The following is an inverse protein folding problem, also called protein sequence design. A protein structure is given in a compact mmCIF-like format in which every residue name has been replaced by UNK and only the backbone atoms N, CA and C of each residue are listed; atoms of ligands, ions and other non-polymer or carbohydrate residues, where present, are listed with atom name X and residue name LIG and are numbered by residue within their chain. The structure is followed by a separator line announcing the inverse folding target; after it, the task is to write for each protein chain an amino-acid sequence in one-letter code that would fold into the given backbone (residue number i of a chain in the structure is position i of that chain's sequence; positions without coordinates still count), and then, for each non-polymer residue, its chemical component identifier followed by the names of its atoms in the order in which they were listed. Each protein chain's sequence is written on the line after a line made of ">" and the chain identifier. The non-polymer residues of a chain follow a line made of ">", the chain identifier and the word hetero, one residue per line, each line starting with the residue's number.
data_IF_306363807106
#
_entry.id   IF_306363807106
#
_cell.length_a   1.000
_cell.length_b   1.000
_cell.length_c   1.000
_cell.angle_alpha   90.00
_cell.angle_beta   90.00
_cell.angle_gamma   90.00
#
_symmetry.space_group_name_H-M   'P 1'
#
loop_
_entity.id
_entity.type
_entity.pdbx_description
1 polymer ?
#
# COMPACT_ATOMS: atom_id res chain seq x y z
N UNK A 1 -44.86 -18.94 -21.18
CA UNK A 1 -43.79 -17.73 -21.20
C UNK A 1 -43.20 -17.06 -20.21
N UNK A 2 -41.88 -17.55 -20.05
CA UNK A 2 -41.18 -16.57 -18.77
C UNK A 2 -40.57 -15.55 -19.47
N UNK A 3 -40.70 -14.47 -18.96
CA UNK A 3 -39.17 -13.28 -19.37
C UNK A 3 -38.29 -13.34 -18.37
N UNK A 4 -37.11 -14.49 -18.54
CA UNK A 4 -36.24 -14.12 -17.98
C UNK A 4 -35.72 -12.85 -17.48
N UNK A 5 -36.01 -11.30 -16.74
CA UNK A 5 -35.79 -10.36 -17.08
C UNK A 5 -34.10 -10.44 -16.01
N UNK A 6 -33.07 -10.88 -17.27
CA UNK A 6 -31.45 -10.61 -16.66
C UNK A 6 -30.99 -9.78 -15.69
N UNK A 7 -31.41 -9.11 -15.04
CA UNK A 7 -30.77 -7.80 -14.45
C UNK A 7 -29.78 -8.38 -14.01
N UNK A 8 -29.00 -8.07 -15.18
CA UNK A 8 -27.23 -7.61 -14.92
C UNK A 8 -27.05 -6.67 -13.73
N UNK A 9 -26.95 -7.06 -12.31
CA UNK A 9 -26.37 -6.01 -11.75
C UNK A 9 -24.83 -5.36 -11.73
N UNK A 10 -25.83 -4.19 -12.76
CA UNK A 10 -24.07 -3.14 -13.07
C UNK A 10 -23.74 -3.14 -11.80
N UNK A 11 -22.92 -3.44 -11.14
CA UNK A 11 -22.45 -2.69 -9.98
C UNK A 11 -21.52 -1.65 -9.89
N UNK A 12 -22.75 -0.68 -10.35
CA UNK A 12 -22.17 0.71 -10.44
C UNK A 12 -20.67 0.86 -10.45
N UNK A 13 -19.50 1.05 -10.54
CA UNK A 13 -17.96 1.21 -10.25
C UNK A 13 -18.37 2.66 -9.11
N UNK A 14 -17.75 2.33 -7.84
CA UNK A 14 -18.07 2.83 -7.00
C UNK A 14 -16.25 3.74 -6.48
N UNK A 15 -16.17 4.83 -6.47
CA UNK A 15 -14.52 5.55 -6.09
C UNK A 15 -14.38 4.77 -4.92
N UNK A 16 -12.40 4.35 -4.81
CA UNK A 16 -12.35 3.47 -3.33
C UNK A 16 -12.52 4.67 -2.75
N UNK A 17 -13.37 4.22 -1.69
CA UNK A 17 -13.16 4.77 -0.47
C UNK A 17 -12.74 4.05 1.23
N UNK A 18 -12.41 4.33 2.12
CA UNK A 18 -11.82 3.81 3.08
C UNK A 18 -13.02 2.79 3.96
N UNK A 19 -12.19 1.76 4.08
CA UNK A 19 -12.86 0.83 4.92
C UNK A 19 -11.72 0.50 5.70
N UNK A 20 -12.84 0.44 7.05
CA UNK A 20 -11.89 0.24 8.29
C UNK A 20 -11.94 -1.67 8.16
N UNK A 21 -11.19 -2.08 8.71
CA UNK A 21 -11.00 -3.81 9.04
C UNK A 21 -11.06 -3.74 10.79
N UNK A 22 -12.42 -4.28 10.85
CA UNK A 22 -12.86 -4.21 12.22
C UNK A 22 -11.63 -5.18 13.20
N UNK A 23 -10.66 -5.33 14.31
CA UNK A 23 -10.38 -6.51 14.95
C UNK A 23 -11.41 -6.71 16.06
N UNK A 24 -12.32 -7.66 15.30
CA UNK A 24 -13.70 -8.29 16.18
C UNK A 24 -13.14 -9.56 16.41
N UNK A 25 -12.59 -9.95 17.34
CA UNK A 25 -12.43 -11.73 17.79
C UNK A 25 -11.00 -12.09 18.22
N UNK A 26 -11.04 -13.15 18.62
CA UNK A 26 -9.38 -13.76 18.74
C UNK A 26 -8.49 -13.75 17.63
N UNK A 27 -7.09 -13.43 18.32
CA UNK A 27 -6.25 -13.42 17.33
C UNK A 27 -6.07 -14.01 16.24
N UNK A 28 -6.48 -15.46 16.08
CA UNK A 28 -6.49 -16.68 14.92
C UNK A 28 -7.94 -15.58 13.85
N UNK A 29 -8.94 -15.16 14.44
CA UNK A 29 -10.07 -14.95 13.74
C UNK A 29 -9.26 -13.76 12.66
N UNK A 30 -7.83 -12.14 13.22
CA UNK A 30 -7.86 -11.32 12.65
C UNK A 30 -7.12 -12.01 11.49
N UNK A 31 -5.99 -13.37 11.44
CA UNK A 31 -5.33 -13.92 9.94
C UNK A 31 -6.49 -14.39 9.18
N UNK A 32 -7.50 -14.60 9.59
CA UNK A 32 -8.99 -14.72 8.52
C UNK A 32 -9.20 -13.69 7.80
N UNK A 33 -9.73 -13.16 8.56
CA UNK A 33 -10.22 -11.86 8.38
C UNK A 33 -9.26 -10.40 7.27
N UNK A 34 -8.34 -10.10 7.82
CA UNK A 34 -7.24 -9.56 7.10
C UNK A 34 -6.80 -10.22 5.76
N UNK A 35 -6.89 -11.75 5.57
CA UNK A 35 -6.18 -12.47 4.51
C UNK A 35 -7.61 -12.32 3.35
N UNK A 36 -8.69 -12.54 4.15
CA UNK A 36 -10.19 -12.03 3.27
C UNK A 36 -10.65 -10.41 2.53
N UNK A 37 -10.13 -9.52 3.87
CA UNK A 37 -10.48 -8.27 3.33
C UNK A 37 -8.79 -7.68 2.97
N UNK A 38 -8.10 -8.38 2.84
CA UNK A 38 -6.91 -7.42 2.02
C UNK A 38 -7.05 -7.44 0.62
N UNK A 39 -7.91 -7.53 0.05
CA UNK A 39 -8.29 -7.59 -1.48
C UNK A 39 -8.08 -6.51 -2.22
N UNK A 40 -7.14 -5.48 -2.86
CA UNK A 40 -6.77 -4.71 -3.55
C UNK A 40 -7.70 -3.66 -3.96
N UNK A 41 -9.12 -3.45 -3.17
CA UNK A 41 -9.96 -2.75 -4.33
C UNK A 41 -10.12 -1.15 -3.58
N UNK A 42 -9.54 -1.11 -2.79
CA UNK A 42 -10.07 0.02 -1.87
C UNK A 42 -8.67 0.45 -0.94
N UNK A 43 -8.96 1.65 -0.43
CA UNK A 43 -7.78 1.91 0.61
C UNK A 43 -8.17 1.19 2.25
N UNK A 44 -7.59 0.65 3.15
CA UNK A 44 -7.95 0.38 4.35
C UNK A 44 -7.46 1.22 5.35
N UNK A 45 -7.82 0.93 6.86
CA UNK A 45 -7.62 1.80 8.19
C UNK A 45 -7.86 0.33 8.96
N UNK A 46 -6.89 0.66 9.93
CA UNK A 46 -7.35 -0.31 11.60
C UNK A 46 -7.05 0.74 12.45
N UNK A 47 -7.82 0.58 13.44
CA UNK A 47 -8.02 2.12 14.50
C UNK A 47 -7.31 0.77 15.64
N UNK A 48 -6.41 1.31 16.25
CA UNK A 48 -5.79 0.65 17.30
C UNK A 48 -5.57 1.57 18.36
N UNK A 49 -6.72 2.88 18.05
CA UNK A 49 -6.05 3.95 19.52
C UNK A 49 -6.57 3.08 20.94
N UNK A 50 -7.61 2.19 20.74
CA UNK A 50 -7.87 1.85 22.37
C UNK A 50 -7.10 0.31 23.08
N UNK A 51 -5.99 0.14 22.55
CA UNK A 51 -5.24 -1.08 22.41
C UNK A 51 -3.89 -0.43 23.23
N UNK A 52 -3.01 -1.61 23.87
CA UNK A 52 -1.86 -0.76 24.42
C UNK A 52 -0.69 -1.03 24.21
N UNK A 53 0.35 -0.41 24.07
CA UNK A 53 1.30 -0.64 23.06
C UNK A 53 2.51 -1.92 23.10
N UNK A 54 2.55 -2.60 23.73
CA UNK A 54 2.29 -4.07 23.26
C UNK A 54 1.85 -4.60 22.71
N UNK A 55 0.12 -4.52 22.80
CA UNK A 55 -1.02 -5.19 22.22
C UNK A 55 -0.76 -4.64 20.86
N UNK A 56 -0.52 -3.49 20.55
CA UNK A 56 -0.10 -2.62 19.18
C UNK A 56 0.67 -3.04 18.74
N UNK A 57 2.33 -3.15 19.01
CA UNK A 57 3.13 -3.95 18.82
C UNK A 57 3.14 -5.59 18.19
N UNK A 58 1.96 -6.17 18.77
CA UNK A 58 2.10 -7.55 18.61
C UNK A 58 1.13 -7.54 17.32
N UNK A 59 0.30 -6.94 17.10
CA UNK A 59 -0.65 -6.54 15.80
C UNK A 59 0.15 -6.31 14.92
N UNK A 60 0.62 -5.57 14.77
CA UNK A 60 1.08 -4.88 14.11
C UNK A 60 2.77 -6.01 13.19
N UNK A 61 3.00 -6.35 14.14
CA UNK A 61 4.29 -7.68 13.65
C UNK A 61 3.51 -8.84 13.14
N UNK A 62 2.21 -8.89 13.11
CA UNK A 62 1.04 -9.92 12.66
C UNK A 62 0.49 -9.74 11.42
N UNK A 63 0.35 -8.73 11.40
CA UNK A 63 0.01 -7.98 9.85
C UNK A 63 1.21 -7.83 9.03
N UNK A 64 2.35 -7.86 9.19
CA UNK A 64 3.76 -7.47 8.97
C UNK A 64 3.62 -9.51 8.19
N UNK A 65 3.41 -10.19 9.09
CA UNK A 65 3.59 -11.67 8.62
C UNK A 65 2.71 -12.60 7.95
N UNK A 66 1.48 -11.26 8.08
CA UNK A 66 -0.24 -11.79 7.04
C UNK A 66 0.69 -11.72 5.55
N UNK A 67 0.98 -10.38 5.39
CA UNK A 67 1.19 -9.89 4.41
C UNK A 67 2.38 -10.19 3.33
N UNK A 68 3.17 -10.24 4.07
CA UNK A 68 4.18 -11.32 3.70
C UNK A 68 4.20 -12.76 2.77
N UNK A 69 3.17 -13.49 3.97
CA UNK A 69 2.95 -14.90 3.46
C UNK A 69 2.23 -14.59 2.13
N UNK A 70 1.09 -13.83 2.10
CA UNK A 70 0.27 -13.59 1.15
C UNK A 70 1.27 -13.05 -0.18
N UNK A 71 2.11 -12.52 -0.26
CA UNK A 71 3.15 -11.59 -1.24
C UNK A 71 2.56 -10.39 -1.65
N UNK A 72 1.81 -9.87 -0.76
CA UNK A 72 1.05 -8.41 -0.48
C UNK A 72 2.06 -7.27 0.15
N UNK A 73 2.26 -6.23 -0.57
CA UNK A 73 2.93 -5.50 -0.29
C UNK A 73 1.71 -4.23 1.12
N UNK A 74 2.60 -3.64 2.03
CA UNK A 74 1.48 -3.07 2.95
C UNK A 74 1.44 -1.49 2.44
N UNK A 75 2.06 -1.32 1.03
CA UNK A 75 2.14 0.01 0.75
C UNK A 75 1.11 0.05 -0.59
N UNK A 76 1.16 -0.90 -1.19
CA UNK A 76 0.79 -0.95 -2.52
C UNK A 76 -0.71 -2.07 -2.72
N UNK A 77 -1.41 -1.51 -3.94
CA UNK A 77 -1.77 -0.31 -4.52
C UNK A 77 -2.62 0.95 -3.73
N UNK A 78 -2.75 0.32 -2.46
CA UNK A 78 -3.41 1.37 -1.38
C UNK A 78 -2.60 1.00 -0.33
N UNK A 79 -2.20 2.02 0.98
CA UNK A 79 -1.41 1.71 1.88
C UNK A 79 -2.29 1.51 3.20
N UNK A 80 -2.07 0.26 3.74
CA UNK A 80 -2.55 0.02 5.13
C UNK A 80 -2.26 1.02 5.78
N UNK A 81 -3.51 2.15 6.73
CA UNK A 81 -3.16 2.55 7.07
C UNK A 81 -3.89 2.28 8.57
N UNK A 82 -2.93 2.81 10.00
CA UNK A 82 -2.99 2.24 11.10
C UNK A 82 -3.12 3.46 11.83
N UNK A 83 -4.20 3.65 12.95
CA UNK A 83 -4.76 4.83 13.81
C UNK A 83 -4.04 4.39 14.61
N UNK A 84 -2.84 4.91 15.70
CA UNK A 84 -2.86 4.42 17.39
C UNK A 84 -2.38 5.71 18.10
N UNK A 85 -2.47 5.75 19.26
CA UNK A 85 -1.85 6.70 20.05
C UNK A 85 -0.49 7.15 20.29
N UNK A 86 0.04 6.24 20.04
CA UNK A 86 1.85 6.22 19.96
C UNK A 86 2.62 5.63 18.73
N UNK A 87 3.61 6.42 18.62
CA UNK A 87 4.43 6.15 17.22
C UNK A 87 5.18 4.90 17.29
N UNK A 88 4.95 4.45 15.88
CA UNK A 88 5.64 2.56 15.61
C UNK A 88 6.46 3.02 14.21
N UNK A 89 7.70 2.89 13.87
CA UNK A 89 8.36 3.19 12.84
C UNK A 89 8.87 1.70 12.30
N UNK A 90 8.95 0.68 12.97
CA UNK A 90 9.77 -0.45 12.65
C UNK A 90 8.95 -1.53 11.83
N UNK A 91 7.65 -1.07 11.66
CA UNK A 91 7.04 -2.12 11.00
C UNK A 91 6.78 -1.93 9.77
N UNK A 92 6.75 -0.45 9.32
CA UNK A 92 6.39 -0.23 7.78
C UNK A 92 5.27 0.47 7.77
N UNK A 93 4.80 0.07 8.08
CA UNK A 93 2.94 0.86 8.35
C UNK A 93 3.00 2.68 8.15
N UNK A 94 1.79 2.83 7.36
CA UNK A 94 1.46 4.57 7.78
C UNK A 94 0.69 4.65 8.67
N UNK A 95 1.51 4.94 9.81
CA UNK A 95 0.62 5.75 11.32
C UNK A 95 0.21 6.94 11.52
N UNK A 96 -1.23 7.06 11.47
CA UNK A 96 -1.37 8.50 12.29
C UNK A 96 -2.22 8.39 13.57
N UNK A 97 -2.24 9.43 14.48
CA UNK A 97 -2.64 10.04 15.26
C UNK A 97 -4.26 10.02 15.34
N UNK A 98 -5.10 10.47 14.50
CA UNK A 98 -5.99 10.53 14.58
C UNK A 98 -7.05 10.54 12.91
N UNK A 99 -7.86 10.25 13.32
CA UNK A 99 -8.84 10.06 11.62
C UNK A 99 -8.60 10.94 10.71
N UNK A 100 -8.87 12.56 11.19
CA UNK A 100 -8.66 13.49 10.59
C UNK A 100 -7.34 13.34 9.81
N UNK A 101 -6.09 12.86 10.32
CA UNK A 101 -5.24 13.20 9.79
C UNK A 101 -4.79 11.95 8.29
N UNK A 102 -5.77 11.14 7.80
CA UNK A 102 -5.97 10.48 6.93
C UNK A 102 -6.07 11.13 5.75
N UNK A 103 -5.55 10.63 4.85
CA UNK A 103 -5.45 11.17 3.32
C UNK A 103 -7.07 12.02 2.56
N UNK A 104 -7.16 13.04 3.04
CA UNK A 104 -8.83 13.36 2.90
C UNK A 104 -9.45 12.80 1.19
N UNK A 105 -8.68 12.67 0.22
CA UNK A 105 -9.13 12.18 -0.80
C UNK A 105 -9.72 11.15 -0.94
N UNK A 106 -9.66 10.23 0.19
CA UNK A 106 -10.13 8.78 -0.11
C UNK A 106 -11.33 9.01 1.02
N UNK A 107 -11.89 10.29 1.55
CA UNK A 107 -12.48 10.27 2.94
C UNK A 107 -14.15 10.90 1.98
N UNK A 108 -13.96 11.35 0.95
CA UNK A 108 -15.53 11.81 0.23
C UNK A 108 -16.71 10.80 0.08
N UNK A 109 -17.44 11.23 0.38
CA UNK A 109 -19.14 9.92 -0.15
C UNK A 109 -18.86 10.17 -1.51
N UNK A 110 -19.56 9.08 -1.85
CA UNK A 110 -19.80 8.81 -3.36
C UNK A 110 -20.40 9.63 -4.28
N UNK A 111 -19.07 10.12 -5.31
CA UNK A 111 -19.59 10.81 -6.11
C UNK A 111 -19.99 9.82 -7.16
N UNK A 112 -20.84 10.18 -8.24
CA UNK A 112 -20.89 9.64 -9.47
C UNK A 112 -20.09 9.62 -10.37
N UNK A 113 -19.15 8.41 -10.48
CA UNK A 113 -18.67 8.55 -11.83
C UNK A 113 -19.11 8.61 -13.21
N UNK A 114 -17.92 9.86 -13.75
CA UNK A 114 -18.67 10.37 -15.01
C UNK A 114 -18.36 9.26 -16.02
N UNK A 115 -19.17 8.82 -17.18
CA UNK A 115 -18.78 8.60 -18.65
C UNK A 115 -17.06 8.01 -18.73
N UNK A 116 -16.10 9.43 -18.60
CA UNK A 116 -14.79 9.07 -18.81
C UNK A 116 -13.67 9.08 -18.03
N UNK A 117 -14.18 9.13 -16.78
CA UNK A 117 -13.41 8.47 -15.24
C UNK A 117 -13.71 6.97 -15.48
N UNK A 118 -15.01 6.30 -15.65
CA UNK A 118 -15.52 5.13 -15.46
C UNK A 118 -14.36 4.15 -16.39
N UNK A 119 -14.17 4.81 -17.37
CA UNK A 119 -13.20 4.34 -18.51
C UNK A 119 -11.79 4.34 -18.25
N UNK A 120 -11.32 4.90 -17.75
CA UNK A 120 -10.37 5.35 -16.74
C UNK A 120 -10.21 4.14 -15.94
N UNK A 121 -10.98 4.07 -15.11
CA UNK A 121 -10.89 3.68 -13.69
C UNK A 121 -10.71 2.12 -14.46
N UNK A 122 -11.70 1.92 -15.29
CA UNK A 122 -11.87 0.45 -16.15
C UNK A 122 -10.24 -0.30 -16.50
N UNK A 123 -9.78 0.28 -17.21
CA UNK A 123 -8.23 0.47 -17.84
C UNK A 123 -7.62 0.26 -16.54
N UNK A 124 -7.33 1.39 -15.52
CA UNK A 124 -6.48 1.11 -14.14
C UNK A 124 -7.01 -0.21 -13.21
N UNK A 125 -8.30 -0.62 -13.69
CA UNK A 125 -8.11 -1.94 -12.53
C UNK A 125 -7.61 -3.38 -13.47
N UNK A 126 -7.68 -3.18 -14.80
CA UNK A 126 -7.22 -4.38 -15.28
C UNK A 126 -5.53 -4.30 -15.58
N UNK A 127 -4.80 -3.40 -15.05
CA UNK A 127 -3.81 -3.16 -14.98
C UNK A 127 -3.29 -3.24 -13.46
N UNK A 128 -3.84 -3.00 -12.74
CA UNK A 128 -3.79 -3.61 -10.96
C UNK A 128 -3.71 -4.89 -11.43
N UNK A 129 -4.96 -5.55 -11.66
CA UNK A 129 -5.02 -7.28 -11.42
C UNK A 129 -4.15 -7.64 -12.08
N UNK A 130 -3.30 -7.41 -13.45
CA UNK A 130 -2.04 -7.53 -13.60
C UNK A 130 -0.68 -7.76 -13.11
N UNK A 131 -0.26 -6.67 -12.73
CA UNK A 131 0.90 -5.85 -11.89
C UNK A 131 0.64 -7.34 -10.22
N UNK A 132 1.46 -8.10 -10.64
CA UNK A 132 1.45 -8.85 -9.15
C UNK A 132 2.27 -8.24 -8.05
N UNK A 133 1.74 -8.09 -6.86
CA UNK A 133 2.43 -7.16 -5.97
C UNK A 133 3.71 -7.83 -5.39
N UNK A 134 3.96 -9.00 -5.62
CA UNK A 134 5.44 -9.41 -5.32
C UNK A 134 6.72 -9.18 -6.26
N UNK A 135 6.09 -8.54 -7.67
CA UNK A 135 6.91 -8.00 -8.69
C UNK A 135 7.49 -6.73 -8.15
N UNK A 136 6.90 -5.55 -7.03
CA UNK A 136 7.22 -4.42 -7.34
C UNK A 136 8.44 -3.88 -6.09
N UNK A 137 8.28 -4.75 -5.08
CA UNK A 137 9.10 -5.05 -3.83
C UNK A 137 10.48 -5.09 -4.30
N UNK A 138 10.38 -6.46 -5.16
CA UNK A 138 11.73 -6.53 -5.63
C UNK A 138 12.08 -5.94 -6.74
N UNK A 139 11.45 -5.40 -7.89
CA UNK A 139 12.04 -4.08 -8.51
C UNK A 139 12.19 -3.09 -7.36
N UNK A 140 11.81 -2.30 -6.25
CA UNK A 140 12.55 -1.53 -5.20
C UNK A 140 13.67 -1.66 -5.39
N UNK A 141 13.74 -2.91 -4.37
CA UNK A 141 15.02 -3.20 -4.01
C UNK A 141 16.23 -3.53 -5.06
N UNK A 142 16.17 -3.69 -6.49
CA UNK A 142 16.79 -3.63 -7.70
C UNK A 142 17.07 -2.22 -7.74
N UNK A 143 15.90 -1.54 -7.70
CA UNK A 143 16.34 -0.03 -8.14
C UNK A 143 17.18 0.46 -7.20
N UNK A 144 17.02 0.54 -6.00
CA UNK A 144 17.76 0.77 -4.46
C UNK A 144 18.91 0.40 -4.69
N UNK A 145 19.28 -0.70 -4.98
CA UNK A 145 20.77 -1.18 -5.60
C UNK A 145 21.43 -0.98 -6.88
N UNK A 146 20.84 -0.86 -7.53
CA UNK A 146 20.99 0.28 -9.50
C UNK A 146 21.67 1.80 -8.37
N UNK A 147 20.86 2.30 -8.01
CA UNK A 147 21.33 4.00 -7.54
C UNK A 147 22.00 4.14 -6.53
N UNK A 148 22.36 3.40 -6.07
CA UNK A 148 23.46 2.82 -4.64
C UNK A 148 24.72 2.81 -5.45
N UNK A 149 24.78 2.23 -6.53
CA UNK A 149 25.61 1.52 -6.97
C UNK A 149 26.63 2.87 -8.62
N UNK A 150 25.31 3.58 -9.14
CA UNK A 150 25.80 4.66 -9.63
C UNK A 150 26.39 5.88 -8.90
N UNK A 151 25.41 6.06 -7.80
CA UNK A 151 26.10 7.19 -6.71
C UNK A 151 27.34 7.07 -6.41
N UNK A 152 27.99 5.55 -6.29
CA UNK A 152 29.51 5.30 -5.98
C UNK A 152 30.18 5.63 -6.76
N UNK A 153 30.12 5.16 -8.23
CA UNK A 153 30.42 4.80 -9.54
C UNK A 153 30.53 6.60 -10.04
N UNK A 154 29.46 7.78 -9.45
CA UNK A 154 29.73 8.95 -9.92
C UNK A 154 31.43 9.57 -8.99
N UNK A 155 30.86 9.32 -8.02
CA UNK A 155 31.89 9.45 -6.39
C UNK A 155 33.84 9.18 -6.77
N UNK A 156 33.71 7.79 -7.39
CA UNK A 156 34.99 7.26 -7.96
C UNK A 156 35.27 8.23 -9.15
N UNK A 157 34.60 8.72 -10.01
CA UNK A 157 34.71 9.19 -11.38
C UNK A 157 35.54 10.07 -11.27
N UNK A 158 34.71 11.13 -10.62
CA UNK A 158 34.88 12.19 -9.71
C UNK A 158 36.41 12.09 -9.42
N UNK A 159 36.80 11.60 -8.37
CA UNK A 159 37.87 11.21 -7.35
C UNK A 159 38.55 11.02 -9.09
N UNK A 160 38.97 10.06 -9.70
CA UNK A 160 39.75 10.08 -10.31
C UNK A 160 39.98 11.10 -11.59
N UNK A 161 39.01 11.66 -12.22
CA UNK A 161 39.31 13.21 -12.91
C UNK A 161 39.77 13.75 -12.52
N UNK A 162 39.65 13.79 -11.03
CA UNK A 162 40.51 15.05 -9.98
C UNK A 162 42.09 14.66 -9.71
N UNK A 163 42.26 13.51 -10.03
CA UNK A 163 43.89 12.80 -9.81
C UNK A 163 44.78 12.86 -11.33
N UNK A 164 43.86 12.33 -12.20
CA UNK A 164 44.53 12.65 -13.47
C UNK A 164 44.49 14.01 -13.91
N UNK A 165 43.63 15.22 -13.50
CA UNK A 165 43.89 16.57 -14.09
C UNK A 165 45.19 16.73 -12.98
N UNK A 166 45.53 16.29 -11.49
CA UNK A 166 46.82 16.57 -11.44
C UNK A 166 47.74 15.83 -11.92
N UNK A 167 47.35 14.94 -12.22
CA UNK A 167 49.01 14.03 -12.70
C UNK A 167 49.31 15.03 -14.49
N UNK A 168 48.45 15.26 -15.23
CA UNK A 168 48.40 15.97 -16.32
C UNK A 168 48.89 17.75 -16.20
N UNK A 169 48.60 18.36 -15.24
CA UNK A 169 49.43 18.99 -14.77
C UNK A 169 51.06 19.34 -13.95
N UNK A 170 51.64 18.28 -13.62
CA UNK A 170 52.73 17.91 -13.14
C UNK A 170 53.72 18.20 -14.20
#
# INVERSE_FOLDING_TARGET
>A
MHRNTFFAIIKVMKLPIYKEIPLTGNLQHLKNSVAKTLQINCPKYIDLQEYDEEQVDTILMMLVQIIRSNRMSQLFPYPLYVLASSYYQDHGFVIYHQKRDLPQYFAKKYARVTVKERKLLMRNKILVTKINNGDVENLGERVRRVTLGQRQLFKLNAEHTFYRHVLENL
#
